data_IF_984407456518
#
_entry.id   IF_984407456518
#
_cell.length_a   1.000
_cell.length_b   1.000
_cell.length_c   1.000
_cell.angle_alpha   90.00
_cell.angle_beta   90.00
_cell.angle_gamma   90.00
#
_symmetry.space_group_name_H-M   'P 1'
#
loop_
_entity.id
_entity.type
_entity.pdbx_description
1 polymer ?
#
# COMPACT_ATOMS: atom_id res chain seq x y z
N UNK A 1 2.66 -33.39 -13.02
CA UNK A 1 3.24 -32.28 -13.67
C UNK A 1 2.28 -31.15 -13.12
N UNK A 2 2.18 -30.54 -12.40
CA UNK A 2 4.11 -29.70 -11.96
C UNK A 2 4.27 -28.46 -12.17
N UNK A 3 3.28 -27.30 -11.80
CA UNK A 3 3.18 -26.31 -11.76
C UNK A 3 3.90 -25.75 -10.77
N UNK A 4 5.32 -25.53 -10.41
CA UNK A 4 6.09 -25.13 -9.57
C UNK A 4 6.62 -23.92 -10.19
N UNK A 5 6.38 -22.86 -10.47
CA UNK A 5 6.65 -21.83 -10.52
C UNK A 5 7.55 -20.87 -9.77
N UNK A 6 8.87 -20.30 -10.28
CA UNK A 6 9.96 -19.27 -9.23
C UNK A 6 9.74 -18.68 -8.26
N UNK A 7 8.05 -17.66 -8.08
CA UNK A 7 7.79 -16.64 -7.84
C UNK A 7 7.11 -16.57 -6.64
N UNK A 8 7.30 -17.91 -5.76
CA UNK A 8 7.45 -17.56 -4.47
C UNK A 8 7.85 -16.99 -3.31
N UNK A 9 9.25 -16.78 -3.77
CA UNK A 9 10.19 -16.66 -3.00
C UNK A 9 10.77 -14.86 -2.50
N UNK A 10 9.97 -13.95 -3.22
CA UNK A 10 10.14 -12.72 -3.23
C UNK A 10 8.98 -12.04 -2.64
N UNK A 11 7.91 -12.77 -2.58
CA UNK A 11 6.82 -11.82 -1.65
C UNK A 11 7.03 -11.97 -0.21
N UNK A 12 7.96 -13.31 0.13
CA UNK A 12 7.95 -12.84 1.25
C UNK A 12 8.94 -12.23 1.86
N UNK A 13 9.55 -11.21 0.89
CA UNK A 13 10.39 -10.00 1.69
C UNK A 13 10.00 -8.54 2.26
N UNK A 14 8.52 -8.37 1.28
CA UNK A 14 8.23 -7.39 1.75
C UNK A 14 7.75 -7.07 3.94
N UNK A 15 7.17 -8.58 4.04
CA UNK A 15 7.05 -8.46 5.51
C UNK A 15 8.10 -8.96 6.24
N UNK A 16 9.22 -9.48 5.34
CA UNK A 16 10.22 -9.19 6.26
C UNK A 16 11.24 -8.30 6.31
N UNK A 17 11.19 -7.07 5.11
CA UNK A 17 11.84 -5.66 5.17
C UNK A 17 10.94 -4.87 6.26
N UNK A 18 10.07 -5.06 6.74
CA UNK A 18 8.82 -4.06 7.55
C UNK A 18 9.62 -4.35 9.17
N UNK A 19 9.80 -6.28 9.38
CA UNK A 19 10.64 -6.59 10.59
C UNK A 19 12.00 -6.03 10.77
N UNK A 20 12.73 -5.76 9.76
CA UNK A 20 14.21 -5.79 9.91
C UNK A 20 14.91 -4.64 9.78
N UNK A 21 14.05 -3.22 9.42
CA UNK A 21 14.54 -1.86 8.96
C UNK A 21 14.60 -1.18 10.17
N UNK A 22 15.12 -1.22 10.98
CA UNK A 22 16.03 -0.45 12.03
C UNK A 22 16.77 0.64 11.44
N UNK A 23 15.96 1.47 10.78
CA UNK A 23 16.49 2.74 10.57
C UNK A 23 16.16 3.69 11.51
N UNK A 24 16.91 4.35 12.38
CA UNK A 24 17.20 5.42 13.06
C UNK A 24 17.83 6.45 12.20
N UNK A 25 17.34 7.75 11.99
CA UNK A 25 17.95 9.06 12.08
C UNK A 25 18.20 8.89 10.16
N UNK A 26 17.62 9.89 9.90
CA UNK A 26 17.92 10.69 8.76
C UNK A 26 17.11 12.27 8.95
N UNK A 27 17.62 13.06 9.60
CA UNK A 27 17.29 14.24 10.18
C UNK A 27 17.18 15.07 8.36
N UNK A 28 15.91 15.88 7.98
CA UNK A 28 15.93 16.71 7.51
C UNK A 28 15.45 18.03 7.92
N UNK A 29 15.66 19.18 7.46
CA UNK A 29 15.71 20.49 7.75
C UNK A 29 14.49 20.85 7.91
N UNK A 30 14.23 21.65 9.03
CA UNK A 30 12.60 22.25 9.12
C UNK A 30 13.18 23.74 8.90
N UNK A 31 12.77 23.86 7.37
CA UNK A 31 12.46 25.50 7.39
C UNK A 31 10.51 25.60 6.99
N UNK A 32 10.15 26.10 8.34
CA UNK A 32 8.76 26.74 8.09
C UNK A 32 8.21 27.47 6.67
N UNK A 33 7.23 26.93 6.14
CA UNK A 33 6.32 27.48 5.78
C UNK A 33 4.98 26.96 5.57
N UNK A 34 3.95 27.21 6.36
CA UNK A 34 2.26 26.96 6.34
C UNK A 34 1.82 25.68 7.59
N UNK A 35 1.89 26.48 8.16
CA UNK A 35 0.07 25.80 9.65
C UNK A 35 -1.09 24.93 8.67
N UNK A 36 -0.83 23.91 8.77
CA UNK A 36 -1.69 22.91 8.72
C UNK A 36 -1.38 21.44 8.58
N UNK A 37 0.16 21.11 9.06
CA UNK A 37 0.90 20.16 9.44
C UNK A 37 0.41 19.09 10.11
N UNK A 38 -1.10 18.52 10.16
CA UNK A 38 -0.96 17.20 10.54
C UNK A 38 0.06 16.21 10.12
N UNK A 39 1.02 16.11 11.77
CA UNK A 39 2.30 15.28 11.47
C UNK A 39 2.20 13.96 10.34
N UNK A 40 2.61 14.15 9.37
CA UNK A 40 2.79 13.54 7.88
C UNK A 40 3.17 12.28 8.27
N UNK A 41 1.77 11.31 8.21
CA UNK A 41 2.28 9.68 8.46
C UNK A 41 3.46 9.12 7.67
N UNK A 42 4.07 8.58 8.39
CA UNK A 42 5.50 7.78 7.96
C UNK A 42 5.35 7.14 6.66
N UNK A 43 4.05 6.42 6.19
CA UNK A 43 3.38 5.95 5.10
C UNK A 43 3.31 6.73 3.60
N UNK A 44 3.12 8.11 4.07
CA UNK A 44 2.45 9.55 2.92
C UNK A 44 3.77 9.98 2.79
N UNK A 45 5.37 10.09 3.73
CA UNK A 45 6.83 10.36 3.55
C UNK A 45 6.84 9.14 2.75
N UNK A 46 7.01 8.06 2.65
CA UNK A 46 7.58 6.91 2.05
C UNK A 46 6.63 6.73 0.44
N UNK A 47 5.68 6.58 0.47
CA UNK A 47 5.07 6.93 -0.70
C UNK A 47 5.56 8.12 -1.61
N UNK A 48 6.31 9.59 -1.14
CA UNK A 48 6.66 10.47 -2.35
C UNK A 48 7.71 10.44 -2.09
N UNK A 49 8.53 9.33 -1.29
CA UNK A 49 9.94 9.31 -1.61
C UNK A 49 10.05 8.58 -2.42
N UNK A 50 9.21 7.81 -2.84
CA UNK A 50 9.02 6.44 -4.05
C UNK A 50 8.87 6.92 -5.22
N UNK A 51 7.95 8.27 -5.08
CA UNK A 51 7.57 8.77 -6.57
C UNK A 51 9.16 9.56 -7.00
N UNK A 52 9.77 10.26 -5.71
CA UNK A 52 11.34 10.80 -6.68
C UNK A 52 11.82 10.02 -6.45
N UNK A 53 11.64 8.55 -6.33
CA UNK A 53 12.89 8.02 -6.44
C UNK A 53 12.54 7.26 -8.03
N UNK A 54 11.24 7.41 -8.51
CA UNK A 54 11.13 6.46 -10.09
C UNK A 54 11.29 7.50 -10.85
N UNK A 55 11.07 9.11 -10.05
CA UNK A 55 11.13 10.15 -11.37
C UNK A 55 12.41 10.34 -11.73
N UNK A 56 13.44 9.88 -10.53
CA UNK A 56 14.71 10.45 -10.62
C UNK A 56 15.65 9.21 -11.74
N UNK A 57 14.74 7.69 -11.62
CA UNK A 57 15.21 6.91 -12.54
C UNK A 57 14.65 6.86 -14.02
N UNK A 58 13.72 7.42 -14.17
CA UNK A 58 12.95 7.87 -15.70
C UNK A 58 14.24 9.22 -16.21
N UNK A 59 14.19 9.86 -14.97
CA UNK A 59 15.04 11.21 -15.61
C UNK A 59 16.68 10.65 -16.26
N UNK A 60 17.14 9.54 -15.83
CA UNK A 60 18.83 8.90 -15.95
C UNK A 60 18.05 7.46 -17.24
N UNK A 61 17.39 7.19 -17.32
CA UNK A 61 16.98 6.60 -18.45
C UNK A 61 16.58 7.60 -19.84
N UNK A 62 15.73 8.75 -19.57
CA UNK A 62 15.89 9.49 -20.83
C UNK A 62 17.52 10.18 -20.88
N UNK A 63 17.98 10.46 -20.04
CA UNK A 63 19.39 11.25 -20.41
C UNK A 63 20.13 10.04 -20.97
N UNK A 64 20.11 8.83 -20.77
CA UNK A 64 20.82 7.88 -21.48
C UNK A 64 20.53 7.33 -22.93
N UNK A 65 19.08 7.64 -23.13
CA UNK A 65 18.74 7.57 -24.81
C UNK A 65 19.01 8.86 -25.57
N UNK A 66 19.02 9.85 -24.82
CA UNK A 66 19.56 11.31 -25.46
C UNK A 66 21.12 11.00 -26.19
N UNK A 67 22.05 10.72 -25.15
CA UNK A 67 23.58 10.42 -25.18
C UNK A 67 23.65 9.56 -26.35
N UNK A 68 22.77 8.31 -26.51
CA UNK A 68 22.73 6.97 -27.72
C UNK A 68 22.12 7.77 -28.53
N UNK A 69 21.10 8.66 -28.56
CA UNK A 69 20.55 9.21 -29.90
C UNK A 69 19.59 8.09 -30.19
N UNK A 70 18.81 7.72 -29.24
CA UNK A 70 17.58 6.72 -29.57
C UNK A 70 16.46 7.35 -29.73
N UNK A 71 15.55 7.16 -31.00
CA UNK A 71 14.46 8.19 -31.49
C UNK A 71 13.27 7.72 -30.60
N UNK A 72 12.76 8.85 -31.07
CA UNK A 72 11.65 9.14 -29.90
C UNK A 72 10.29 7.60 -29.96
N UNK A 73 9.98 7.16 -30.82
CA UNK A 73 9.41 5.71 -30.47
C UNK A 73 9.41 4.97 -30.23
N UNK A 74 11.05 4.67 -30.26
CA UNK A 74 11.54 2.96 -29.37
C UNK A 74 11.57 3.82 -28.07
N UNK A 75 11.88 5.13 -27.47
CA UNK A 75 12.11 5.54 -26.06
C UNK A 75 10.03 5.20 -25.52
N UNK A 76 9.44 5.72 -26.56
CA UNK A 76 7.60 5.52 -25.89
C UNK A 76 7.47 4.19 -25.91
N UNK A 77 7.79 3.19 -26.76
CA UNK A 77 7.54 1.69 -26.51
C UNK A 77 8.42 1.33 -25.24
N UNK A 78 9.54 1.87 -25.22
CA UNK A 78 10.41 1.31 -23.42
C UNK A 78 9.39 1.56 -22.26
N UNK A 79 9.09 3.18 -22.46
CA UNK A 79 8.61 4.01 -21.61
C UNK A 79 7.01 3.04 -20.92
N UNK A 80 6.42 2.69 -22.04
CA UNK A 80 5.21 2.14 -22.00
C UNK A 80 5.47 0.44 -21.20
N UNK A 81 6.05 -0.14 -21.83
CA UNK A 81 6.83 -1.27 -21.05
C UNK A 81 6.80 -0.88 -19.60
N UNK A 82 7.59 0.15 -19.08
CA UNK A 82 7.96 0.15 -17.49
C UNK A 82 6.62 0.91 -17.03
N UNK A 83 5.80 1.46 -17.74
CA UNK A 83 4.60 2.04 -17.23
C UNK A 83 3.41 0.87 -16.98
N UNK A 84 3.45 -0.31 -17.90
CA UNK A 84 2.13 -1.18 -17.65
C UNK A 84 3.26 -2.20 -16.50
N UNK A 85 4.44 -2.21 -16.73
CA UNK A 85 4.65 -3.29 -15.07
C UNK A 85 4.31 -2.63 -13.78
N UNK A 86 5.06 -1.03 -13.21
CA UNK A 86 4.11 -0.47 -12.36
C UNK A 86 2.36 -0.87 -12.37
N UNK A 87 1.87 -0.66 -12.94
CA UNK A 87 0.32 -0.55 -13.19
C UNK A 87 -0.03 -2.13 -12.60
N UNK A 88 0.09 -2.95 -13.01
CA UNK A 88 0.05 -4.23 -12.92
C UNK A 88 0.35 -4.53 -11.91
N UNK A 89 1.44 -4.49 -11.00
CA UNK A 89 1.95 -3.88 -9.45
C UNK A 89 0.66 -3.49 -8.93
N UNK A 90 0.62 -2.52 -9.06
CA UNK A 90 -0.16 -1.61 -8.06
C UNK A 90 -1.25 -2.17 -8.06
N UNK A 91 -1.98 -2.87 -9.26
CA UNK A 91 -3.38 -3.36 -9.16
C UNK A 91 -3.32 -4.61 -8.40
N UNK A 92 -2.22 -5.51 -8.84
CA UNK A 92 -2.17 -6.97 -7.60
C UNK A 92 -2.38 -6.30 -6.15
N UNK A 93 -1.65 -5.24 -5.65
CA UNK A 93 -1.24 -4.77 -4.37
C UNK A 93 -2.47 -4.65 -3.84
N UNK A 94 -3.49 -3.71 -4.94
CA UNK A 94 -4.12 -3.06 -4.78
C UNK A 94 -5.71 -4.68 -4.13
N UNK A 95 -5.34 -5.45 -5.31
CA UNK A 95 -6.62 -6.26 -5.75
C UNK A 95 -6.24 -7.36 -3.85
N UNK A 96 -5.07 -7.53 -3.42
CA UNK A 96 -4.64 -8.21 -2.35
C UNK A 96 -5.52 -7.47 -0.92
N UNK A 97 -5.59 -6.42 -0.55
CA UNK A 97 -5.86 -5.49 0.50
C UNK A 97 -7.27 -5.44 0.08
N UNK A 98 -8.02 -5.60 -1.20
CA UNK A 98 -9.57 -5.45 -1.07
C UNK A 98 -9.85 -6.80 -0.73
N UNK A 99 -9.22 -8.04 -1.24
CA UNK A 99 -9.42 -9.34 -0.70
C UNK A 99 -9.24 -9.41 0.65
N UNK A 100 -8.41 -8.88 1.14
CA UNK A 100 -8.09 -9.08 2.89
C UNK A 100 -9.49 -8.14 3.83
N UNK A 101 -9.51 -7.38 3.52
CA UNK A 101 -10.71 -6.01 3.51
C UNK A 101 -11.97 -6.97 3.73
N UNK A 102 -12.14 -7.63 2.22
CA UNK A 102 -13.24 -8.49 2.30
C UNK A 102 -13.37 -9.60 3.47
N UNK A 103 -12.60 -10.37 3.45
CA UNK A 103 -12.31 -11.20 4.24
C UNK A 103 -12.69 -11.17 5.45
N UNK A 104 -11.87 -9.72 6.24
CA UNK A 104 -12.23 -9.29 7.50
C UNK A 104 -13.56 -9.10 7.69
N UNK A 105 -14.20 -8.21 7.14
CA UNK A 105 -15.41 -7.81 7.18
C UNK A 105 -16.42 -9.12 6.98
N UNK A 106 -16.31 -10.14 6.62
CA UNK A 106 -16.91 -11.60 6.36
C UNK A 106 -16.94 -12.40 7.62
N UNK A 107 -15.46 -12.17 8.11
CA UNK A 107 -15.38 -13.01 9.07
C UNK A 107 -15.76 -12.53 10.70
N UNK A 108 -15.53 -10.92 10.97
CA UNK A 108 -16.67 -10.52 11.86
C UNK A 108 -18.03 -10.33 11.92
N UNK A 109 -18.48 -10.01 10.65
CA UNK A 109 -19.73 -10.75 10.42
C UNK A 109 -20.38 -11.97 10.88
N UNK A 110 -19.39 -12.85 10.41
CA UNK A 110 -19.52 -13.96 10.99
C UNK A 110 -19.41 -14.36 13.28
N UNK A 111 -18.51 -13.82 13.06
CA UNK A 111 -18.13 -13.85 14.49
C UNK A 111 -19.28 -13.29 15.35
N UNK A 112 -19.48 -12.09 15.01
CA UNK A 112 -20.97 -11.18 15.50
C UNK A 112 -22.56 -12.10 15.57
N UNK A 113 -22.91 -12.83 14.65
CA UNK A 113 -23.76 -13.65 14.70
C UNK A 113 -23.87 -14.54 15.58
N UNK A 114 -22.28 -15.23 15.86
CA UNK A 114 -22.24 -16.30 16.36
C UNK A 114 -22.03 -15.85 17.79
N UNK A 115 -21.82 -14.88 18.25
CA UNK A 115 -21.81 -13.97 19.69
C UNK A 115 -23.33 -13.50 19.94
N UNK A 116 -24.18 -13.14 19.25
CA UNK A 116 -25.45 -13.26 18.97
C UNK A 116 -26.16 -14.10 19.75
N UNK A 117 -26.06 -15.34 18.70
CA UNK A 117 -26.55 -16.49 19.32
C UNK A 117 -25.94 -17.25 20.44
N UNK A 118 -25.18 -17.37 20.94
CA UNK A 118 -24.68 -17.16 22.18
C UNK A 118 -24.80 -16.28 23.24
N UNK A 119 -25.17 -15.27 23.37
CA UNK A 119 -25.65 -14.69 24.08
C UNK A 119 -27.19 -14.57 24.52
N UNK A 120 -27.66 -14.93 23.08
CA UNK A 120 -29.20 -15.23 23.52
C UNK A 120 -29.43 -16.59 24.36
N UNK A 121 -28.72 -18.01 24.08
CA UNK A 121 -28.77 -18.80 24.53
C UNK A 121 -28.53 -18.76 26.21
N UNK A 122 -27.56 -17.99 26.37
CA UNK A 122 -26.88 -17.97 27.61
C UNK A 122 -27.98 -16.66 28.30
N UNK A 123 -29.16 -15.94 28.25
CA UNK A 123 -29.63 -14.99 28.54
C UNK A 123 -28.51 -13.79 28.58
N UNK A 124 -27.87 -13.73 28.12
CA UNK A 124 -26.45 -12.20 28.58
C UNK A 124 -26.73 -11.44 27.85
N UNK A 125 -26.80 -10.11 27.74
CA UNK A 125 -26.76 -9.02 27.07
C UNK A 125 -25.41 -8.94 26.42
N UNK A 126 -25.79 -8.87 25.03
CA UNK A 126 -24.12 -8.80 23.82
C UNK A 126 -23.36 -7.32 24.37
N UNK A 127 -22.17 -8.03 24.37
CA UNK A 127 -20.95 -6.72 25.08
C UNK A 127 -20.89 -5.74 23.54
N UNK A 128 -20.96 -4.54 23.45
CA UNK A 128 -20.72 -3.56 22.15
C UNK A 128 -19.70 -3.08 23.07
N UNK A 129 -18.19 -3.49 22.05
CA UNK A 129 -17.26 -2.10 22.20
C UNK A 129 -17.74 -0.69 21.57
N UNK A 130 -17.80 0.13 22.23
CA UNK A 130 -17.74 1.77 21.86
C UNK A 130 -16.22 1.83 20.65
N UNK A 131 -16.18 1.60 18.96
CA UNK A 131 -15.33 2.16 18.56
C UNK A 131 -14.77 0.97 17.84
N UNK A 132 -15.56 -0.86 18.02
CA UNK A 132 -15.36 -1.82 17.05
C UNK A 132 -15.52 -1.52 15.52
N UNK A 133 -16.08 -0.06 14.70
CA UNK A 133 -16.26 0.17 13.32
C UNK A 133 -14.87 1.20 13.01
N UNK A 134 -13.95 0.17 13.34
CA UNK A 134 -12.56 0.98 12.68
C UNK A 134 -11.51 -0.15 11.97
N UNK A 135 -12.16 -1.04 11.17
CA UNK A 135 -10.91 -2.36 11.23
C UNK A 135 -10.93 -1.63 9.61
N UNK A 136 -11.64 -0.71 8.91
CA UNK A 136 -10.48 -0.10 7.51
C UNK A 136 -11.78 1.14 7.46
N UNK A 137 -11.75 2.04 8.01
CA UNK A 137 -12.69 3.62 7.90
C UNK A 137 -10.81 4.04 7.12
N UNK A 138 -11.15 4.15 5.69
CA UNK A 138 -10.18 5.37 4.92
C UNK A 138 -10.77 6.72 5.53
N UNK A 139 -9.96 7.00 5.87
CA UNK A 139 -10.04 8.95 6.15
C UNK A 139 -10.38 9.56 4.94
N UNK A 140 -11.75 8.88 4.81
CA UNK A 140 -12.18 10.22 4.26
C UNK A 140 -12.22 11.39 3.92
N UNK A 141 -11.80 12.16 4.10
CA UNK A 141 -11.55 13.36 4.67
C UNK A 141 -13.44 14.02 4.63
N UNK A 142 -13.47 15.39 4.85
CA UNK A 142 -14.56 15.52 5.57
C UNK A 142 -14.76 16.43 3.95
N UNK A 143 -15.79 15.95 2.92
CA UNK A 143 -16.78 16.48 2.05
C UNK A 143 -16.68 17.66 2.30
N UNK A 144 -16.47 18.99 1.44
CA UNK A 144 -16.90 20.00 1.80
C UNK A 144 -18.19 20.08 0.38
#
# INVERSE_FOLDING_TARGET
>A
MGLEGPFRSEIASVCGWLLRSGLCGVGLDLNSRLLGASAMRRSEVLAEESIVCLQKALNHLREIWELIGIPEDQRLQRAEVVKKHIKELLDMMIAEEESLKERLIKSISVCQKELNTLCTELRVEPFQVRGAHRVCRETAGPEI
#
